data_IF_134757929017
#
_entry.id   IF_134757929017
#
_cell.length_a   1.000
_cell.length_b   1.000
_cell.length_c   1.000
_cell.angle_alpha   90.00
_cell.angle_beta   90.00
_cell.angle_gamma   90.00
#
_symmetry.space_group_name_H-M   'P 1'
#
loop_
_entity.id
_entity.type
_entity.pdbx_description
1 polymer ?
#
# COMPACT_ATOMS: atom_id res chain seq x y z
N UNK A 1 2.20 -26.09 25.09
CA UNK A 1 1.62 -24.74 24.21
C UNK A 1 1.34 -24.88 22.87
N UNK A 2 0.52 -24.51 22.52
CA UNK A 2 0.97 -24.81 20.73
C UNK A 2 2.24 -24.09 20.39
N UNK A 3 2.83 -24.69 19.25
CA UNK A 3 4.18 -24.33 18.88
C UNK A 3 3.21 -23.06 17.56
N UNK A 4 4.39 -22.10 18.00
CA UNK A 4 3.86 -20.40 16.91
C UNK A 4 4.38 -21.02 15.91
N UNK A 5 3.89 -20.36 14.57
CA UNK A 5 3.44 -20.10 13.35
C UNK A 5 5.12 -19.66 12.85
N UNK A 6 5.20 -20.42 12.00
CA UNK A 6 6.83 -19.91 11.50
C UNK A 6 6.32 -18.75 10.02
N UNK A 7 7.33 -17.88 10.13
CA UNK A 7 7.63 -17.00 8.99
C UNK A 7 8.82 -16.48 8.25
N UNK A 8 8.99 -16.72 7.01
CA UNK A 8 9.64 -16.34 6.22
C UNK A 8 9.83 -14.88 5.75
N UNK A 9 10.68 -14.03 5.99
CA UNK A 9 10.67 -13.13 5.92
C UNK A 9 11.87 -12.72 4.61
N UNK A 10 10.77 -12.12 3.52
CA UNK A 10 11.17 -11.59 1.31
C UNK A 10 11.45 -10.38 1.29
N UNK A 11 13.06 -9.79 1.73
CA UNK A 11 13.37 -8.49 1.87
C UNK A 11 14.19 -8.01 1.00
N UNK A 12 13.91 -6.98 0.28
CA UNK A 12 14.53 -6.13 -0.41
C UNK A 12 16.39 -5.38 0.42
N UNK A 13 16.43 -4.85 1.46
CA UNK A 13 17.14 -4.40 2.32
C UNK A 13 16.57 -4.28 3.21
N UNK A 14 17.58 -4.34 4.33
CA UNK A 14 16.99 -3.85 5.95
C UNK A 14 17.35 -2.93 6.35
N UNK A 15 17.32 -1.30 6.88
CA UNK A 15 18.28 -0.31 7.04
C UNK A 15 17.12 0.03 8.38
N UNK A 16 17.52 1.70 8.68
CA UNK A 16 16.58 2.17 9.50
C UNK A 16 16.21 3.24 8.23
N UNK A 17 15.25 4.02 8.60
CA UNK A 17 13.51 3.39 8.29
C UNK A 17 12.85 2.88 7.39
N UNK A 18 13.66 1.47 6.98
CA UNK A 18 13.04 0.87 5.92
C UNK A 18 12.00 0.21 6.10
N UNK A 19 10.94 -0.07 5.11
CA UNK A 19 9.78 -0.98 5.11
C UNK A 19 10.21 -2.63 6.12
N UNK A 20 11.04 -3.13 6.09
CA UNK A 20 12.15 -4.16 6.76
C UNK A 20 11.85 -3.64 8.43
N UNK A 21 12.59 -2.71 8.28
CA UNK A 21 12.69 -2.38 9.68
C UNK A 21 11.46 -2.06 10.92
N UNK A 22 10.64 -1.51 9.82
CA UNK A 22 9.12 -1.33 10.73
C UNK A 22 8.02 -2.48 10.58
N UNK A 23 8.20 -3.58 9.60
CA UNK A 23 7.41 -4.28 9.59
C UNK A 23 7.91 -5.55 10.18
N UNK A 24 9.21 -6.13 9.18
CA UNK A 24 9.63 -7.55 10.03
C UNK A 24 10.14 -6.90 11.83
N UNK A 25 10.44 -5.76 11.81
CA UNK A 25 11.18 -5.18 13.58
C UNK A 25 9.57 -5.47 14.15
N UNK A 26 8.79 -5.26 14.14
CA UNK A 26 6.96 -5.79 14.95
C UNK A 26 7.21 -6.91 15.02
N UNK A 27 7.36 -7.98 14.23
CA UNK A 27 6.88 -9.25 14.11
C UNK A 27 7.87 -10.02 15.37
N UNK A 28 9.62 -9.33 15.34
CA UNK A 28 10.32 -9.93 16.32
C UNK A 28 10.23 -9.08 17.48
N UNK A 29 10.05 -7.74 17.71
CA UNK A 29 10.01 -6.97 19.31
C UNK A 29 8.75 -7.06 19.59
N UNK A 30 7.66 -6.29 18.96
CA UNK A 30 6.06 -6.61 19.20
C UNK A 30 5.81 -5.29 18.43
N UNK A 31 4.54 -5.33 18.90
CA UNK A 31 3.30 -4.62 18.27
C UNK A 31 3.29 -2.90 19.53
N UNK A 32 3.62 -1.77 19.63
CA UNK A 32 2.97 -0.86 20.11
C UNK A 32 1.80 -0.74 20.12
N UNK A 33 0.90 -0.29 20.98
CA UNK A 33 -0.48 0.03 20.94
C UNK A 33 -0.71 1.15 22.67
N UNK A 34 -1.69 1.55 22.43
CA UNK A 34 -2.19 2.36 23.36
C UNK A 34 -2.10 1.79 24.85
N UNK A 35 -2.32 0.33 25.35
CA UNK A 35 -2.61 -0.19 25.63
C UNK A 35 -0.90 -0.99 26.71
N UNK A 36 0.15 -0.70 25.75
CA UNK A 36 1.36 -1.49 25.71
C UNK A 36 1.65 -1.86 24.64
N UNK A 37 3.16 -2.79 25.02
CA UNK A 37 3.38 -3.65 24.11
C UNK A 37 2.96 -5.32 23.76
N UNK A 38 2.25 -5.16 22.67
CA UNK A 38 1.85 -6.90 22.28
C UNK A 38 2.45 -7.54 21.80
N UNK A 39 2.77 -8.56 22.30
CA UNK A 39 3.95 -9.94 21.47
C UNK A 39 3.27 -9.89 20.56
N UNK A 40 4.26 -10.39 19.54
CA UNK A 40 4.03 -11.20 18.61
C UNK A 40 3.77 -12.25 18.42
N UNK A 41 2.95 -12.78 17.84
CA UNK A 41 2.22 -14.50 17.81
C UNK A 41 2.47 -15.69 16.87
N UNK A 42 4.10 -15.00 16.12
CA UNK A 42 4.75 -16.03 15.46
C UNK A 42 6.09 -15.50 15.21
N UNK A 43 6.66 -16.29 15.05
CA UNK A 43 8.49 -16.30 14.68
C UNK A 43 8.45 -16.27 13.54
N UNK A 44 9.93 -15.33 13.25
CA UNK A 44 10.38 -15.12 11.72
C UNK A 44 11.41 -16.22 11.73
N UNK A 45 11.27 -17.37 10.94
CA UNK A 45 12.38 -18.39 11.00
C UNK A 45 13.29 -18.18 10.41
N UNK A 46 13.05 -17.71 9.40
CA UNK A 46 14.34 -16.97 8.27
C UNK A 46 14.18 -15.82 7.51
N UNK A 47 15.14 -15.19 7.37
CA UNK A 47 15.30 -14.29 6.25
C UNK A 47 15.40 -14.41 5.16
N UNK A 48 15.49 -13.35 4.06
CA UNK A 48 15.82 -13.20 2.71
C UNK A 48 16.63 -11.88 2.38
N UNK A 49 17.69 -11.89 2.16
CA UNK A 49 18.11 -10.29 2.30
C UNK A 49 18.86 -10.27 0.40
N UNK A 50 17.78 -9.45 0.00
CA UNK A 50 18.47 -9.15 -1.95
C UNK A 50 19.98 -8.59 -1.43
N UNK A 51 19.54 -7.49 -0.72
CA UNK A 51 20.56 -6.21 -0.92
C UNK A 51 21.35 -5.88 0.76
N UNK A 52 22.39 -5.58 0.69
CA UNK A 52 23.11 -5.43 1.89
C UNK A 52 24.10 -4.39 1.48
N UNK A 53 23.50 -3.21 2.21
CA UNK A 53 23.91 -2.00 1.81
C UNK A 53 24.77 -1.59 3.44
N UNK A 54 25.87 -0.25 3.24
CA UNK A 54 26.62 -0.03 4.27
C UNK A 54 26.15 0.23 5.65
N UNK A 55 24.89 0.55 5.39
CA UNK A 55 24.00 0.90 6.56
C UNK A 55 23.19 -0.76 6.92
N UNK A 56 23.37 -1.61 6.26
CA UNK A 56 22.34 -2.66 6.71
C UNK A 56 22.41 -2.93 8.20
N UNK A 57 21.13 -2.95 8.90
CA UNK A 57 20.64 -3.88 10.00
C UNK A 57 20.43 -5.37 10.56
N UNK A 58 20.11 -5.94 8.85
CA UNK A 58 19.38 -6.84 8.79
C UNK A 58 20.57 -8.04 9.75
N UNK A 59 21.61 -8.44 9.55
CA UNK A 59 22.65 -9.14 9.49
C UNK A 59 23.17 -8.95 11.09
N UNK A 60 23.26 -8.00 11.41
CA UNK A 60 23.13 -7.40 13.23
C UNK A 60 21.88 -8.24 13.87
N UNK A 61 20.38 -7.79 13.23
CA UNK A 61 19.33 -8.14 14.21
C UNK A 61 19.14 -9.98 13.96
N UNK A 62 20.15 -10.75 12.76
CA UNK A 62 19.60 -11.71 12.29
C UNK A 62 21.27 -12.86 13.70
N UNK A 63 21.42 -12.13 13.94
CA UNK A 63 22.78 -12.65 14.96
C UNK A 63 22.12 -12.00 16.56
N UNK A 64 21.20 -11.68 16.66
CA UNK A 64 20.65 -10.60 17.94
C UNK A 64 19.22 -11.29 18.06
N UNK A 65 19.00 -11.94 17.36
CA UNK A 65 17.40 -13.04 17.43
C UNK A 65 18.32 -14.31 16.88
N UNK A 66 18.69 -14.84 16.44
CA UNK A 66 18.91 -15.76 16.06
C UNK A 66 18.52 -16.48 15.02
N UNK A 67 17.87 -15.55 14.14
CA UNK A 67 17.44 -15.73 13.35
C UNK A 67 18.30 -16.02 11.45
N UNK A 68 18.49 -17.00 11.20
CA UNK A 68 19.04 -17.96 9.79
C UNK A 68 18.60 -16.99 8.23
N UNK A 69 19.83 -16.05 7.93
CA UNK A 69 19.44 -15.64 6.66
C UNK A 69 20.19 -16.24 5.50
N UNK A 70 19.42 -16.80 4.66
CA UNK A 70 19.61 -17.26 3.36
C UNK A 70 19.93 -16.84 2.22
N UNK A 71 20.69 -17.72 1.52
CA UNK A 71 20.96 -17.20 0.50
C UNK A 71 20.08 -16.89 -1.14
N UNK A 72 18.91 -17.81 -1.06
CA UNK A 72 17.92 -17.60 -2.05
C UNK A 72 16.34 -17.64 -0.94
N UNK A 73 15.24 -17.26 -2.14
CA UNK A 73 13.89 -17.39 -1.15
C UNK A 73 13.84 -18.74 -0.99
N UNK A 74 13.74 -20.07 -2.22
CA UNK A 74 13.61 -21.48 -1.36
C UNK A 74 14.40 -21.41 -0.73
N UNK A 75 15.41 -21.18 -0.57
CA UNK A 75 16.18 -21.61 0.98
C UNK A 75 15.81 -21.39 2.27
N UNK A 76 14.99 -19.82 2.48
CA UNK A 76 14.59 -19.27 3.31
C UNK A 76 13.14 -19.51 3.63
N UNK A 77 12.39 -20.43 2.68
CA UNK A 77 10.83 -21.27 3.05
C UNK A 77 11.43 -22.54 3.38
N UNK A 78 12.29 -22.98 2.99
CA UNK A 78 11.96 -24.40 3.32
C UNK A 78 13.53 -24.49 4.86
N UNK A 79 14.02 -23.49 5.13
CA UNK A 79 15.22 -23.50 6.37
C UNK A 79 16.03 -24.26 6.00
N UNK A 80 16.59 -24.23 4.85
CA UNK A 80 17.92 -25.34 4.13
C UNK A 80 17.30 -26.55 4.03
N UNK A 81 16.02 -27.03 3.91
CA UNK A 81 16.12 -27.93 3.17
C UNK A 81 15.39 -28.20 2.49
N UNK A 82 14.50 -29.01 1.87
CA UNK A 82 13.85 -29.55 0.22
C UNK A 82 12.10 -29.00 0.17
N UNK A 83 11.49 -28.92 0.96
CA UNK A 83 10.51 -28.76 1.19
C UNK A 83 10.12 -27.53 2.28
N UNK A 84 9.01 -26.95 1.91
CA UNK A 84 8.49 -25.67 2.14
C UNK A 84 7.99 -26.14 3.91
N UNK A 85 9.02 -24.96 5.00
CA UNK A 85 8.94 -25.70 6.39
C UNK A 85 7.93 -24.29 7.19
N UNK A 86 7.83 -23.13 6.39
CA UNK A 86 7.13 -22.04 6.90
C UNK A 86 5.59 -22.17 6.76
N UNK A 87 5.10 -21.14 8.00
CA UNK A 87 3.41 -21.29 7.78
C UNK A 87 3.14 -20.05 7.47
N UNK A 88 4.00 -19.12 6.38
CA UNK A 88 3.54 -17.86 5.87
C UNK A 88 4.90 -17.27 5.78
N UNK A 89 4.56 -15.98 4.89
CA UNK A 89 5.53 -15.03 4.07
C UNK A 89 5.35 -13.50 4.22
N UNK A 90 6.39 -13.05 5.11
CA UNK A 90 5.96 -11.45 4.53
C UNK A 90 7.21 -11.36 3.79
N UNK A 91 6.47 -11.15 2.22
CA UNK A 91 7.13 -10.44 0.94
C UNK A 91 7.07 -8.77 1.15
N UNK A 92 8.60 -8.56 1.92
CA UNK A 92 8.93 -6.42 1.64
C UNK A 92 10.14 -6.12 0.26
N UNK A 93 9.08 -5.81 -0.86
CA UNK A 93 9.42 -5.81 -2.15
C UNK A 93 9.69 -4.07 -2.32
N UNK A 94 10.43 -3.08 -1.81
CA UNK A 94 10.30 -1.52 -0.90
C UNK A 94 11.91 -1.19 -1.01
N UNK A 95 11.75 -0.39 -1.07
CA UNK A 95 13.52 0.46 -0.87
C UNK A 95 14.67 -0.69 -1.47
N UNK A 96 15.45 -0.53 -1.54
CA UNK A 96 16.74 -0.86 -2.42
C UNK A 96 17.11 -0.46 -3.53
N UNK A 97 18.78 -0.46 -4.35
CA UNK A 97 18.69 0.02 -5.89
C UNK A 97 18.19 -0.44 -6.56
N UNK A 98 17.40 -0.58 -7.32
CA UNK A 98 16.49 -0.95 -8.77
C UNK A 98 16.35 0.41 -9.81
N UNK A 99 16.44 -0.08 -10.44
CA UNK A 99 16.51 0.71 -11.61
C UNK A 99 14.93 1.25 -11.96
N UNK A 100 14.89 2.52 -12.23
CA UNK A 100 13.51 3.63 -12.95
C UNK A 100 12.98 3.14 -14.03
N UNK A 101 11.78 3.15 -14.76
CA UNK A 101 11.48 3.01 -16.30
C UNK A 101 11.02 4.25 -16.54
N UNK A 102 11.18 4.49 -17.71
CA UNK A 102 10.59 6.29 -18.74
C UNK A 102 9.23 7.03 -17.70
N UNK A 103 8.73 5.86 -17.16
CA UNK A 103 7.28 6.56 -16.48
C UNK A 103 7.93 6.87 -14.96
N UNK A 104 9.22 6.68 -14.49
CA UNK A 104 9.43 7.51 -13.07
C UNK A 104 8.82 6.25 -12.15
N UNK A 105 8.05 4.53 -12.75
CA UNK A 105 8.11 3.54 -11.38
C UNK A 105 9.70 2.66 -11.08
N UNK A 106 9.60 2.67 -10.05
CA UNK A 106 10.29 2.29 -9.57
C UNK A 106 10.52 0.32 -9.76
N UNK A 107 11.63 -0.15 -10.34
CA UNK A 107 11.28 -1.22 -10.92
C UNK A 107 11.45 -2.69 -9.89
N UNK A 108 10.59 -2.19 -8.87
CA UNK A 108 10.70 -3.27 -7.51
C UNK A 108 10.69 -4.47 -7.43
N UNK A 109 11.52 -5.60 -6.94
CA UNK A 109 10.98 -6.83 -7.74
C UNK A 109 10.41 -7.94 -7.35
N UNK A 110 8.74 -7.31 -6.62
CA UNK A 110 7.62 -8.01 -6.07
C UNK A 110 7.38 -8.66 -6.79
N UNK A 111 7.09 -8.94 -8.31
CA UNK A 111 6.68 -9.86 -9.04
C UNK A 111 7.91 -11.51 -8.81
N UNK A 112 9.53 -10.72 -9.11
CA UNK A 112 10.71 -11.96 -9.43
C UNK A 112 10.26 -12.83 -7.49
N UNK A 113 10.19 -11.97 -6.33
CA UNK A 113 9.66 -12.64 -5.33
C UNK A 113 8.49 -13.43 -5.04
N UNK A 114 7.73 -13.03 -5.47
CA UNK A 114 6.27 -13.59 -5.68
C UNK A 114 6.34 -15.07 -6.45
N UNK A 115 6.93 -15.08 -7.54
CA UNK A 115 7.49 -16.03 -8.69
C UNK A 115 7.99 -17.34 -7.92
N UNK A 116 9.36 -17.00 -6.85
CA UNK A 116 9.76 -17.43 -6.06
C UNK A 116 9.37 -18.59 -4.88
N UNK A 117 8.53 -17.48 -4.25
CA UNK A 117 7.73 -18.03 -3.53
C UNK A 117 7.02 -19.11 -4.19
N UNK A 118 5.83 -18.93 -4.87
CA UNK A 118 5.00 -19.47 -5.60
C UNK A 118 5.57 -21.21 -6.40
N UNK A 119 6.90 -21.02 -6.48
CA UNK A 119 7.56 -21.70 -7.29
C UNK A 119 8.06 -22.91 -5.97
N UNK A 120 7.87 -22.63 -5.01
CA UNK A 120 7.85 -23.08 -3.93
C UNK A 120 6.78 -24.12 -3.26
N UNK A 121 6.09 -23.11 -3.48
CA UNK A 121 4.82 -23.93 -3.42
C UNK A 121 4.22 -24.86 -3.65
N UNK A 122 4.50 -24.68 -5.55
CA UNK A 122 3.80 -25.59 -6.21
C UNK A 122 4.59 -27.10 -6.21
N UNK A 123 6.04 -26.78 -5.84
CA UNK A 123 6.80 -28.23 -5.50
C UNK A 123 6.55 -28.79 -4.49
N UNK A 124 5.90 -28.34 -3.88
CA UNK A 124 5.91 -28.78 -2.14
C UNK A 124 4.45 -29.11 -1.83
N UNK A 125 3.34 -28.85 -2.98
CA UNK A 125 1.90 -29.38 -3.19
C UNK A 125 1.31 -28.59 -2.02
N UNK A 126 1.58 -27.46 -1.32
CA UNK A 126 1.30 -26.27 -0.25
C UNK A 126 1.49 -25.14 -0.15
N UNK A 127 0.39 -24.33 -0.07
CA UNK A 127 0.22 -23.16 -0.07
C UNK A 127 -0.16 -22.34 1.61
N UNK A 128 1.06 -21.35 1.42
CA UNK A 128 0.66 -20.31 2.96
C UNK A 128 0.34 -18.71 2.29
N UNK A 129 -0.31 -18.25 3.65
CA UNK A 129 -0.61 -17.31 3.24
C UNK A 129 0.61 -16.15 3.07
N UNK A 130 0.67 -14.94 2.18
CA UNK A 130 1.73 -14.16 1.67
C UNK A 130 0.79 -13.26 1.82
N UNK A 131 1.81 -12.25 2.90
CA UNK A 131 1.71 -10.60 2.93
C UNK A 131 2.85 -9.67 1.76
N UNK A 132 2.38 -9.36 0.67
CA UNK A 132 3.20 -8.52 -0.09
C UNK A 132 3.30 -6.99 0.29
N UNK A 133 4.48 -6.00 0.73
CA UNK A 133 3.88 -4.84 0.91
C UNK A 133 4.04 -4.04 -0.10
N UNK A 134 2.86 -2.93 0.08
CA UNK A 134 2.21 -1.86 -0.96
C UNK A 134 1.65 -2.64 -1.88
N UNK A 135 1.44 -2.06 -3.54
CA UNK A 135 0.12 -2.75 -4.61
C UNK A 135 1.70 -3.96 -5.13
N UNK A 136 0.78 -4.69 -5.74
CA UNK A 136 1.79 -6.32 -6.22
C UNK A 136 2.89 -5.75 -7.01
N UNK A 137 2.38 -4.85 -7.85
CA UNK A 137 3.77 -4.89 -8.95
C UNK A 137 3.51 -3.46 -9.78
N UNK A 138 4.55 -2.78 -10.20
CA UNK A 138 4.66 -1.53 -11.31
C UNK A 138 4.13 -1.24 -12.50
N UNK A 139 3.72 -2.83 -13.05
CA UNK A 139 3.27 -2.93 -14.02
C UNK A 139 1.90 -3.66 -13.59
N UNK A 140 0.50 -3.37 -14.86
CA UNK A 140 -0.45 -4.53 -15.14
C UNK A 140 0.01 -5.78 -15.23
N UNK A 141 0.65 -6.07 -16.08
CA UNK A 141 0.94 -7.53 -16.93
C UNK A 141 1.55 -8.16 -15.61
N UNK A 142 2.44 -7.80 -14.74
CA UNK A 142 3.13 -8.72 -13.22
C UNK A 142 1.84 -8.24 -12.63
N UNK A 143 1.23 -7.54 -11.96
CA UNK A 143 0.40 -7.73 -10.88
C UNK A 143 -0.60 -8.78 -11.42
N UNK A 144 -1.43 -8.14 -12.58
CA UNK A 144 -2.28 -9.70 -12.78
C UNK A 144 -1.99 -10.87 -12.46
N UNK A 145 -0.76 -10.79 -13.32
CA UNK A 145 0.43 -12.40 -13.43
C UNK A 145 0.55 -13.15 -11.58
N UNK A 146 0.69 -12.09 -10.63
CA UNK A 146 0.68 -12.72 -9.31
C UNK A 146 -0.39 -12.79 -8.94
N UNK A 147 -1.61 -12.55 -8.95
CA UNK A 147 -3.10 -12.33 -8.63
C UNK A 147 -3.76 -14.01 -9.09
N UNK A 148 -3.01 -14.19 -10.74
CA UNK A 148 -3.69 -15.17 -11.24
C UNK A 148 -2.83 -16.85 -10.97
N UNK A 149 -1.51 -16.09 -10.52
CA UNK A 149 -1.03 -17.38 -9.97
C UNK A 149 -1.21 -17.62 -8.42
N UNK A 150 -1.38 -16.64 -7.41
CA UNK A 150 -1.93 -16.84 -6.16
C UNK A 150 -3.44 -17.54 -6.42
N UNK A 151 -4.58 -17.26 -7.07
CA UNK A 151 -5.84 -18.16 -7.90
C UNK A 151 -5.31 -19.16 -8.03
N UNK A 152 -4.39 -19.95 -8.85
CA UNK A 152 -3.71 -21.21 -9.38
C UNK A 152 -3.25 -21.95 -8.22
N UNK A 153 -2.94 -21.05 -7.42
CA UNK A 153 -1.99 -22.18 -5.70
C UNK A 153 -3.01 -22.13 -5.07
N UNK A 154 -4.31 -21.57 -5.01
CA UNK A 154 -5.08 -20.89 -3.42
C UNK A 154 -3.75 -20.63 -2.12
N UNK A 155 -3.26 -19.36 -3.01
CA UNK A 155 -2.42 -18.64 -2.03
C UNK A 155 -3.52 -17.49 -1.01
N UNK A 156 -3.87 -17.65 0.10
CA UNK A 156 -4.51 -16.52 0.89
C UNK A 156 -3.54 -15.59 0.71
N UNK A 157 -3.81 -14.57 0.29
CA UNK A 157 -2.69 -13.46 -0.95
C UNK A 157 -3.36 -12.00 0.01
N UNK A 158 -2.43 -11.23 0.83
CA UNK A 158 -3.07 -9.86 1.31
C UNK A 158 -1.58 -9.05 0.46
N UNK A 159 -1.89 -8.10 -0.27
CA UNK A 159 -1.26 -6.84 -0.92
C UNK A 159 -1.94 -5.59 -0.06
N UNK A 160 -1.00 -4.21 0.51
CA UNK A 160 -1.38 -2.82 0.48
C UNK A 160 -0.64 -2.02 1.29
N UNK A 161 -0.58 -0.95 1.10
CA UNK A 161 -0.11 -0.21 2.41
C UNK A 161 -1.11 -0.01 3.14
N UNK A 162 -0.44 0.45 4.40
CA UNK A 162 -1.50 0.87 6.09
C UNK A 162 -2.13 2.12 5.69
N UNK A 163 -2.38 2.63 4.48
CA UNK A 163 -2.99 4.01 4.32
C UNK A 163 -4.58 4.00 4.76
N UNK A 164 -5.42 2.92 4.43
CA UNK A 164 -6.80 2.24 4.55
C UNK A 164 -7.06 2.13 5.98
N UNK A 165 -5.72 2.03 6.97
CA UNK A 165 -5.99 1.72 8.61
C UNK A 165 -5.52 2.79 8.84
N UNK A 166 -5.45 3.85 8.40
CA UNK A 166 -5.20 5.37 8.97
C UNK A 166 -5.97 5.88 10.06
N UNK A 167 -5.70 6.51 10.74
CA UNK A 167 -6.86 6.94 11.87
C UNK A 167 -7.66 8.17 10.86
N UNK A 168 -8.92 8.32 11.52
CA UNK A 168 -9.55 9.55 10.77
C UNK A 168 -9.62 10.40 11.73
N UNK A 169 -9.54 12.05 11.27
CA UNK A 169 -9.61 13.06 11.89
C UNK A 169 -10.38 14.09 11.52
N UNK A 170 -11.58 14.72 11.78
CA UNK A 170 -12.58 14.02 12.76
C UNK A 170 -12.93 12.91 12.09
N UNK A 171 -13.49 11.96 12.80
CA UNK A 171 -13.88 10.72 13.30
C UNK A 171 -15.78 10.76 11.82
N UNK A 172 -14.81 9.73 10.85
CA UNK A 172 -15.85 9.41 9.40
C UNK A 172 -15.88 8.05 9.02
N UNK A 173 -16.36 7.17 9.10
CA UNK A 173 -16.78 6.43 8.81
C UNK A 173 -18.64 6.21 7.89
N UNK A 174 -18.23 6.13 7.34
CA UNK A 174 -19.90 6.09 6.69
C UNK A 174 -20.83 4.68 6.44
N UNK A 175 -21.48 4.42 6.62
CA UNK A 175 -22.21 3.67 6.89
C UNK A 175 -22.62 2.95 5.72
N UNK A 176 -22.73 1.08 5.96
CA UNK A 176 -22.67 0.61 4.87
C UNK A 176 -23.69 0.75 4.32
N UNK A 177 -23.94 0.70 2.89
CA UNK A 177 -24.60 1.40 1.01
C UNK A 177 -24.89 2.57 1.43
N UNK A 178 -23.71 3.52 2.33
CA UNK A 178 -24.02 4.75 2.31
C UNK A 178 -24.54 5.61 1.08
N UNK A 179 -25.32 6.51 0.63
CA UNK A 179 -25.64 7.11 -0.48
C UNK A 179 -24.52 7.96 -1.15
N UNK A 180 -23.17 7.54 -1.52
CA UNK A 180 -22.40 8.72 -1.82
C UNK A 180 -22.34 8.90 -3.24
N UNK A 181 -22.49 10.62 -3.40
CA UNK A 181 -22.90 10.69 -4.95
C UNK A 181 -22.05 11.04 -5.21
N UNK A 182 -20.65 11.65 -4.79
CA UNK A 182 -19.20 12.62 -5.15
C UNK A 182 -18.08 12.09 -4.15
N UNK A 183 -17.18 11.76 -4.13
CA UNK A 183 -15.65 11.73 -3.33
C UNK A 183 -14.62 12.13 -4.10
N UNK A 184 -13.42 12.70 -3.15
CA UNK A 184 -12.35 13.50 -3.66
C UNK A 184 -11.31 13.39 -2.44
N UNK A 185 -10.32 12.81 -2.88
CA UNK A 185 -8.80 12.33 -1.94
C UNK A 185 -7.67 13.41 -2.33
N UNK A 186 -7.49 14.21 -1.47
CA UNK A 186 -6.39 14.88 -1.74
C UNK A 186 -4.99 13.88 -1.24
N UNK A 187 -3.98 13.92 -1.98
CA UNK A 187 -2.84 13.20 -1.74
C UNK A 187 -1.79 14.33 -1.95
N UNK A 188 -0.22 13.63 -1.75
CA UNK A 188 0.74 14.32 -1.66
C UNK A 188 1.93 13.18 -2.02
N UNK A 189 3.14 13.70 -2.64
CA UNK A 189 4.28 13.15 -2.86
C UNK A 189 3.94 12.82 -4.66
N UNK A 190 5.06 11.85 -5.05
CA UNK A 190 5.54 11.62 -6.57
C UNK A 190 3.94 10.46 -7.00
N UNK A 191 3.93 10.61 -8.14
CA UNK A 191 2.56 9.64 -9.06
C UNK A 191 2.46 8.98 -8.87
N UNK A 192 3.88 7.36 -9.04
CA UNK A 192 3.79 6.43 -9.10
C UNK A 192 4.33 6.23 -7.38
N UNK A 193 4.69 6.87 -6.79
CA UNK A 193 5.26 6.02 -5.41
C UNK A 193 3.82 6.53 -4.05
N UNK A 194 3.12 7.30 -4.75
CA UNK A 194 2.17 8.12 -3.19
C UNK A 194 0.73 8.10 -4.00
N UNK A 195 0.57 8.09 -5.70
CA UNK A 195 -0.74 7.87 -6.32
C UNK A 195 -1.71 6.92 -5.59
N UNK A 196 -0.90 5.79 -5.66
CA UNK A 196 -1.88 4.65 -5.25
C UNK A 196 -2.21 4.46 -3.45
N UNK A 197 -1.36 5.61 -2.89
CA UNK A 197 -1.84 5.39 -1.42
C UNK A 197 -2.98 6.36 -1.73
N UNK A 198 -3.06 7.37 -1.91
CA UNK A 198 -4.44 8.08 -1.91
C UNK A 198 -5.38 7.15 -2.73
N UNK A 199 -5.09 6.51 -3.70
CA UNK A 199 -5.98 5.28 -4.31
C UNK A 199 -6.85 4.44 -3.13
N UNK A 200 -5.71 3.96 -2.60
CA UNK A 200 -5.92 3.10 -1.60
C UNK A 200 -6.86 3.50 -0.53
N UNK A 201 -6.77 4.73 0.29
CA UNK A 201 -7.08 5.63 0.86
C UNK A 201 -8.93 5.77 0.47
N UNK A 202 -8.83 6.37 -0.53
CA UNK A 202 -10.67 6.75 -1.21
C UNK A 202 -11.02 5.54 -1.44
N UNK A 203 -10.66 4.14 -1.67
CA UNK A 203 -10.94 3.12 -2.27
C UNK A 203 -11.78 2.55 -0.33
N UNK A 204 -10.96 3.26 0.33
CA UNK A 204 -11.67 2.11 1.79
C UNK A 204 -12.73 2.88 2.39
N UNK A 205 -13.12 4.33 1.79
CA UNK A 205 -14.38 5.07 1.88
C UNK A 205 -15.11 4.80 1.06
N UNK A 206 -15.42 4.88 -0.33
CA UNK A 206 -16.06 4.59 -1.51
C UNK A 206 -16.75 3.24 -1.83
N UNK A 207 -15.87 2.51 -0.68
CA UNK A 207 -16.68 1.18 -1.05
C UNK A 207 -17.62 0.95 0.32
N UNK A 208 -18.08 1.76 0.79
CA UNK A 208 -18.86 1.50 1.67
C UNK A 208 -20.36 2.56 0.95
N UNK A 209 -20.24 2.96 -0.10
CA UNK A 209 -21.56 3.42 -0.95
C UNK A 209 -21.96 1.90 -0.88
N UNK A 210 -23.39 2.69 -1.52
CA UNK A 210 -24.60 1.67 -1.86
C UNK A 210 -24.03 1.04 -3.29
N UNK A 211 -24.07 -0.81 -3.09
CA UNK A 211 -23.65 -1.54 -3.59
C UNK A 211 -22.00 -2.08 -3.94
N UNK A 212 -21.13 -1.02 -2.75
CA UNK A 212 -19.95 -1.56 -2.80
C UNK A 212 -19.33 -1.53 -3.76
N UNK A 213 -18.19 -1.95 -3.60
CA UNK A 213 -16.83 -2.26 -4.74
C UNK A 213 -17.18 -2.96 -6.22
N UNK A 214 -17.38 -2.40 -7.10
CA UNK A 214 -17.88 -3.05 -8.81
C UNK A 214 -16.41 -2.92 -9.50
N UNK A 215 -14.99 -2.76 -8.90
CA UNK A 215 -13.95 -2.34 -10.20
C UNK A 215 -14.70 -0.56 -10.61
N UNK A 216 -13.49 -0.50 -11.22
CA UNK A 216 -13.03 0.82 -12.20
C UNK A 216 -13.63 0.46 -14.04
N UNK A 217 -13.81 1.25 -14.62
CA UNK A 217 -14.05 0.94 -15.75
C UNK A 217 -12.91 2.12 -16.80
N UNK A 218 -12.58 3.20 -16.17
CA UNK A 218 -11.76 3.83 -16.86
C UNK A 218 -10.76 4.76 -15.39
N UNK A 219 -9.44 5.45 -15.70
CA UNK A 219 -8.88 6.17 -14.89
C UNK A 219 -8.40 6.91 -16.02
N UNK A 220 -8.36 8.18 -15.79
CA UNK A 220 -7.82 9.43 -16.64
C UNK A 220 -6.24 10.15 -15.57
N UNK A 221 -5.57 10.00 -16.18
CA UNK A 221 -4.46 11.44 -14.98
C UNK A 221 -4.54 12.40 -16.09
N UNK A 222 -4.86 13.62 -15.30
CA UNK A 222 -4.30 15.05 -16.03
C UNK A 222 -2.95 15.70 -15.44
N UNK A 223 -2.59 16.08 -15.85
CA UNK A 223 -1.23 16.94 -15.32
C UNK A 223 -1.02 18.30 -15.54
N UNK A 224 -0.60 19.34 -14.51
CA UNK A 224 -0.32 20.79 -14.91
C UNK A 224 -1.89 21.46 -15.31
N UNK A 225 -1.96 22.41 -16.08
CA UNK A 225 -3.08 23.04 -16.48
C UNK A 225 -4.14 22.44 -16.92
N UNK A 226 -4.38 21.03 -17.34
CA UNK A 226 -5.19 20.76 -17.07
C UNK A 226 -6.16 19.98 -16.27
N UNK A 227 -5.74 20.00 -15.14
CA UNK A 227 -6.09 19.09 -13.80
C UNK A 227 -6.55 20.91 -13.31
N UNK A 228 -6.39 22.33 -13.47
CA UNK A 228 -7.30 23.32 -13.07
C UNK A 228 -8.12 23.74 -14.18
N UNK A 229 -7.86 23.03 -15.21
CA UNK A 229 -9.30 23.41 -15.89
C UNK A 229 -10.57 22.50 -15.91
N UNK A 230 -10.17 21.18 -15.64
CA UNK A 230 -10.45 19.89 -15.15
C UNK A 230 -11.60 20.48 -14.09
N UNK A 231 -11.38 21.04 -13.50
CA UNK A 231 -12.05 21.72 -12.12
C UNK A 231 -12.77 22.49 -12.30
N UNK A 232 -12.25 23.73 -13.39
CA UNK A 232 -13.28 24.85 -13.84
C UNK A 232 -14.42 24.15 -14.70
N UNK A 233 -14.47 22.90 -15.52
CA UNK A 233 -15.26 22.39 -15.68
C UNK A 233 -16.05 21.25 -15.03
N UNK A 234 -15.90 21.12 -13.84
CA UNK A 234 -16.96 20.39 -13.44
C UNK A 234 -16.47 18.90 -13.28
N UNK A 235 -15.07 18.12 -13.58
CA UNK A 235 -14.84 17.00 -13.79
C UNK A 235 -14.50 16.73 -12.79
N UNK A 236 -14.01 17.65 -11.15
CA UNK A 236 -13.77 17.39 -9.89
C UNK A 236 -14.64 18.50 -8.96
N UNK A 237 -15.02 18.52 -8.38
CA UNK A 237 -15.64 19.28 -7.04
C UNK A 237 -14.59 20.15 -6.33
N UNK A 238 -14.36 21.20 -6.78
CA UNK A 238 -13.84 21.92 -5.93
C UNK A 238 -14.56 22.70 -4.76
N UNK A 239 -16.02 22.15 -4.24
CA UNK A 239 -16.32 22.14 -3.12
C UNK A 239 -15.91 21.27 -2.30
N UNK A 240 -15.48 19.98 -2.55
CA UNK A 240 -15.04 18.52 -2.49
C UNK A 240 -14.18 18.67 -1.96
N UNK A 241 -12.93 19.45 -2.83
CA UNK A 241 -11.41 20.12 -2.67
C UNK A 241 -10.84 20.63 -1.53
N UNK A 242 -12.24 21.92 -1.64
CA UNK A 242 -11.81 22.73 0.03
C UNK A 242 -12.18 22.36 0.96
N UNK A 243 -13.41 20.90 1.20
CA UNK A 243 -13.61 20.49 2.39
C UNK A 243 -12.80 19.60 2.65
N UNK A 244 -12.16 18.81 1.83
CA UNK A 244 -10.84 18.14 2.37
C UNK A 244 -9.59 18.65 2.80
N UNK A 245 -9.52 19.69 2.26
CA UNK A 245 -8.45 20.70 2.32
C UNK A 245 -8.23 21.51 3.92
N UNK A 246 -9.87 21.73 4.45
CA UNK A 246 -9.82 22.69 5.08
C UNK A 246 -9.78 20.90 6.94
N UNK A 247 -10.16 20.11 6.54
CA UNK A 247 -10.04 18.68 7.09
C UNK A 247 -8.14 18.54 8.04
N UNK A 248 -7.43 19.14 6.32
CA UNK A 248 -6.17 18.49 6.05
C UNK A 248 -5.33 19.24 7.24
N UNK A 249 -4.00 19.31 6.62
CA UNK A 249 -2.98 20.36 6.95
C UNK A 249 -2.27 20.85 5.50
N UNK A 250 -2.89 21.91 5.40
CA UNK A 250 -2.63 22.76 3.68
C UNK A 250 -1.83 23.87 3.81
N UNK A 251 -1.30 24.24 2.95
CA UNK A 251 -0.58 25.98 2.74
C UNK A 251 -1.76 26.66 2.98
N UNK A 252 -1.52 28.05 3.23
CA UNK A 252 -2.19 28.90 3.46
C UNK A 252 -2.52 29.59 2.22
N UNK A 253 -1.98 29.52 1.30
CA UNK A 253 -1.25 30.24 -0.24
C UNK A 253 -2.58 29.20 -0.88
N UNK A 254 -3.06 29.62 -2.17
CA UNK A 254 -4.10 28.98 -2.73
C UNK A 254 -3.61 27.70 -3.94
N UNK A 255 -4.15 26.83 -3.96
CA UNK A 255 -3.85 25.24 -4.49
C UNK A 255 -3.37 25.72 -5.11
N UNK A 256 -3.60 26.64 -6.72
CA UNK A 256 -3.03 26.38 -7.89
C UNK A 256 -2.04 27.40 -7.77
N UNK A 257 -1.34 28.40 -6.79
CA UNK A 257 0.00 29.06 -6.45
C UNK A 257 0.92 27.55 -5.70
N UNK A 258 0.29 27.04 -5.02
CA UNK A 258 1.02 26.44 -3.78
C UNK A 258 1.71 25.29 -4.29
N UNK A 259 0.55 25.00 -5.45
CA UNK A 259 1.12 23.85 -6.27
C UNK A 259 2.18 23.68 -7.71
N UNK A 260 3.24 23.49 -8.08
CA UNK A 260 3.57 23.76 -9.43
C UNK A 260 3.34 22.83 -10.25
N UNK A 261 3.43 21.42 -9.91
CA UNK A 261 2.93 20.52 -10.63
C UNK A 261 1.72 19.59 -10.36
N UNK A 262 0.77 20.01 -10.56
CA UNK A 262 -0.09 19.12 -9.92
C UNK A 262 -0.82 17.94 -10.63
N UNK A 263 -1.10 17.22 -10.08
CA UNK A 263 -1.46 15.62 -11.38
C UNK A 263 -3.32 15.80 -10.45
N UNK A 264 -4.25 15.01 -11.42
CA UNK A 264 -5.42 14.37 -10.89
C UNK A 264 -5.76 13.19 -11.20
N UNK A 265 -6.69 12.27 -10.65
CA UNK A 265 -6.98 11.48 -11.55
C UNK A 265 -8.60 11.29 -11.21
N UNK A 266 -9.19 11.44 -12.92
CA UNK A 266 -10.57 10.97 -12.58
C UNK A 266 -10.66 9.38 -13.00
N UNK A 267 -11.63 9.55 -11.61
CA UNK A 267 -12.10 7.66 -11.60
C UNK A 267 -13.60 7.34 -12.29
N UNK A 268 -13.71 6.56 -12.68
CA UNK A 268 -15.06 6.52 -13.50
C UNK A 268 -15.14 4.94 -13.13
N UNK A 269 -15.91 4.13 -12.00
CA UNK A 269 -16.60 3.11 -11.36
C UNK A 269 -17.87 2.24 -12.52
N UNK A 270 -17.57 1.04 -12.27
CA UNK A 270 -18.40 0.25 -13.51
C UNK A 270 -19.77 0.20 -13.22
N UNK A 271 -20.50 0.74 -11.55
CA UNK A 271 -21.84 1.55 -11.31
C UNK A 271 -21.79 2.85 -11.89
N UNK A 272 -21.17 3.44 -12.46
CA UNK A 272 -21.46 4.88 -12.79
C UNK A 272 -21.00 6.14 -11.96
N UNK A 273 -20.66 5.65 -10.66
CA UNK A 273 -19.80 6.26 -9.31
C UNK A 273 -18.41 7.08 -10.14
N UNK A 274 -18.44 8.07 -9.76
CA UNK A 274 -17.43 9.12 -10.05
C UNK A 274 -16.70 9.67 -8.78
N UNK A 275 -15.35 9.26 -8.86
CA UNK A 275 -14.34 10.22 -7.50
C UNK A 275 -13.10 10.74 -8.42
N UNK A 276 -12.59 11.76 -7.82
CA UNK A 276 -11.41 12.10 -7.93
C UNK A 276 -10.06 12.17 -7.19
N UNK A 277 -8.90 12.06 -7.25
CA UNK A 277 -7.94 12.17 -6.51
C UNK A 277 -6.94 12.98 -7.40
N UNK A 278 -6.58 14.20 -6.18
CA UNK A 278 -6.02 15.27 -6.56
C UNK A 278 -4.60 14.97 -5.62
N UNK A 279 -3.35 14.98 -6.72
CA UNK A 279 -1.91 15.24 -6.24
C UNK A 279 -1.42 16.04 -6.00
N UNK A 280 -1.66 16.91 -4.93
CA UNK A 280 -1.25 18.20 -4.87
C UNK A 280 0.42 18.73 -4.04
N UNK A 281 1.35 18.34 -4.26
CA UNK A 281 2.63 18.63 -3.97
C UNK A 281 2.82 20.06 -3.44
N UNK A 282 3.48 20.69 -2.35
CA UNK A 282 3.74 21.30 -1.79
C UNK A 282 2.30 22.68 -1.48
N UNK A 283 1.25 22.10 -1.54
CA UNK A 283 -0.55 22.39 -1.04
C UNK A 283 -0.50 21.80 0.16
N UNK A 284 -0.51 20.46 -0.12
CA UNK A 284 -0.92 19.24 1.24
C UNK A 284 0.06 18.53 1.62
N UNK A 285 0.27 18.21 2.99
CA UNK A 285 1.26 17.57 3.47
C UNK A 285 0.41 16.21 4.13
N UNK A 286 -0.98 16.16 4.86
CA UNK A 286 -1.40 14.67 4.45
C UNK A 286 -2.60 14.50 3.93
N UNK A 287 -3.01 12.76 3.29
CA UNK A 287 -4.10 12.51 2.98
C UNK A 287 -5.21 12.83 3.26
N UNK A 288 -6.13 13.94 2.79
CA UNK A 288 -7.61 13.87 2.88
C UNK A 288 -8.51 14.05 2.52
N UNK A 289 -10.35 13.28 2.75
CA UNK A 289 -11.28 12.76 2.20
C UNK A 289 -12.06 13.88 2.06
N UNK A 290 -13.24 14.02 1.31
CA UNK A 290 -14.58 14.27 1.09
C UNK A 290 -15.29 13.92 0.66
N UNK A 291 -16.41 13.60 0.67
CA UNK A 291 -17.69 13.29 -0.28
C UNK A 291 -18.89 13.90 0.19
N UNK A 292 -19.41 14.01 -1.08
CA UNK A 292 -21.04 14.28 -0.65
C UNK A 292 -22.37 13.05 -0.47
N UNK A 293 -23.13 13.12 0.72
CA UNK A 293 -23.88 12.29 1.04
C UNK A 293 -24.94 12.51 1.55
N UNK A 294 -26.05 12.15 0.34
CA UNK A 294 -27.43 12.94 0.89
C UNK A 294 -27.37 14.44 0.45
N UNK A 295 -26.89 14.75 0.15
CA UNK A 295 -26.41 16.63 -0.13
C UNK A 295 -25.42 17.00 0.51
N UNK A 296 -25.06 16.52 1.51
CA UNK A 296 -24.20 17.64 2.88
C UNK A 296 -22.63 16.44 2.37
N UNK A 297 -22.08 17.55 2.84
CA UNK A 297 -20.69 17.32 2.57
C UNK A 297 -20.02 16.80 3.56
N UNK A 298 -18.99 15.96 4.11
CA UNK A 298 -18.44 15.30 5.10
C UNK A 298 -17.31 15.30 4.68
N UNK A 299 -16.53 15.54 5.98
CA UNK A 299 -14.56 15.60 5.05
C UNK A 299 -13.70 14.61 6.50
N UNK A 300 -12.70 14.14 6.25
CA UNK A 300 -11.76 13.97 7.36
C UNK A 300 -10.30 14.23 6.55
N UNK A 301 -9.43 13.99 7.59
CA UNK A 301 -8.05 13.66 7.12
C UNK A 301 -7.81 12.35 7.54
N UNK A 302 -6.68 11.59 7.08
CA UNK A 302 -5.77 10.20 7.08
C UNK A 302 -4.29 10.20 7.90
N UNK A 303 -4.56 9.93 9.24
CA UNK A 303 -3.49 10.02 10.32
C UNK A 303 -2.58 8.98 10.42
N UNK A 304 -1.56 8.63 9.81
CA UNK A 304 -0.23 7.45 10.17
C UNK A 304 0.33 7.47 11.38
#
# INVERSE_FOLDING_TARGET
MAQRKKIAAVITEYRVPAHADVIVGKFIKGFPTDEGMQEPQVDIASMYLDQIPDNDIGLQVSKEYDIPVYQSIPAALCLGGDKLAVDGVISIGEHGAYAFNEKGQHLYPRRFFFEQICGVMATSGRSVPVFSDKHLSYNWCDAKWMYDRAVELNVPFMAGSSVPLGWRDPWLEHERDAPIEDALMLSFGGIESYGYHGFEGLQAMVERRRGGETGLAAVQCLEGEAVWQAGADGLWSRELAAAAAAAGKTSAEPMEDACENPAAFLLEYRDGFKAALLQLNGYVEEWSYAARVNGEVQATRLRM
#
